data_IF_427317403259
#
_entry.id   IF_427317403259
#
_cell.length_a   1.000
_cell.length_b   1.000
_cell.length_c   1.000
_cell.angle_alpha   90.00
_cell.angle_beta   90.00
_cell.angle_gamma   90.00
#
_symmetry.space_group_name_H-M   'P 1'
#
loop_
_entity.id
_entity.type
_entity.pdbx_description
1 polymer ?
#
# COMPACT_ATOMS: atom_id res chain seq x y z
N UNK A 1 -33.48 -10.76 -3.96
CA UNK A 1 -32.93 -10.71 -2.33
C UNK A 1 -31.47 -9.91 -2.49
N UNK A 2 -31.73 -8.83 -2.21
CA UNK A 2 -30.74 -7.43 -2.22
C UNK A 2 -29.87 -7.80 -1.17
N UNK A 3 -28.64 -8.72 -1.72
CA UNK A 3 -27.53 -8.51 -0.65
C UNK A 3 -26.71 -7.45 -0.33
N UNK A 4 -27.20 -6.84 0.41
CA UNK A 4 -26.85 -5.53 0.96
C UNK A 4 -25.31 -5.51 1.55
N UNK A 5 -24.12 -5.27 0.41
CA UNK A 5 -22.88 -5.02 0.33
C UNK A 5 -22.79 -3.53 1.70
N UNK A 6 -22.55 -4.48 2.75
CA UNK A 6 -21.93 -3.60 4.04
C UNK A 6 -21.03 -3.24 3.73
N UNK A 7 -21.03 -2.09 3.52
CA UNK A 7 -19.79 -0.52 3.41
C UNK A 7 -18.87 -0.64 4.54
N UNK A 8 -17.94 -1.92 4.75
CA UNK A 8 -17.03 -2.09 5.95
C UNK A 8 -16.24 -0.27 5.93
N UNK A 9 -16.68 0.11 6.64
CA UNK A 9 -16.45 1.54 7.05
C UNK A 9 -14.57 1.17 7.72
N UNK A 10 -13.64 1.57 6.93
CA UNK A 10 -12.19 1.76 7.25
C UNK A 10 -11.84 2.29 8.37
N UNK A 11 -11.35 2.07 9.64
CA UNK A 11 -10.46 2.97 11.04
C UNK A 11 -10.23 4.03 10.61
N UNK A 12 -10.15 5.10 11.25
CA UNK A 12 -9.28 6.45 11.38
C UNK A 12 -7.91 5.85 10.74
N UNK A 13 -7.30 6.78 9.82
CA UNK A 13 -6.03 6.75 9.41
C UNK A 13 -5.28 5.40 8.68
N UNK A 14 -6.18 4.66 8.32
CA UNK A 14 -6.16 3.83 7.50
C UNK A 14 -6.48 3.49 6.07
N UNK A 15 -5.57 3.04 5.30
CA UNK A 15 -6.32 3.18 3.64
C UNK A 15 -6.54 1.37 3.55
N UNK A 16 -7.12 0.89 2.63
CA UNK A 16 -7.38 -0.10 1.40
C UNK A 16 -6.91 0.28 0.33
N UNK A 17 -5.61 -1.33 -0.11
CA UNK A 17 -4.73 -1.47 -1.30
C UNK A 17 -5.40 -2.59 -1.57
N UNK A 18 -5.99 -2.78 -3.00
CA UNK A 18 -6.68 -3.78 -3.88
C UNK A 18 -5.61 -4.47 -4.75
N UNK A 19 -4.87 -5.87 -4.75
CA UNK A 19 -4.22 -5.70 -5.65
C UNK A 19 -4.84 -6.66 -6.56
N UNK A 20 -4.28 -6.64 -7.91
CA UNK A 20 -5.08 -7.44 -9.34
C UNK A 20 -6.11 -8.23 -9.25
N UNK A 21 -5.59 -9.37 -8.17
CA UNK A 21 -6.02 -10.74 -7.79
C UNK A 21 -7.71 -10.51 -6.63
N UNK A 22 -8.08 -9.16 -6.30
CA UNK A 22 -9.04 -8.49 -5.63
C UNK A 22 -8.75 -8.82 -3.73
N UNK A 23 -7.15 -8.99 -3.49
CA UNK A 23 -7.06 -9.08 -2.20
C UNK A 23 -6.83 -7.88 -1.58
N UNK A 24 -8.14 -7.70 -0.50
CA UNK A 24 -7.57 -6.08 -0.05
C UNK A 24 -6.38 -6.20 1.30
N UNK A 25 -5.22 -5.48 0.82
CA UNK A 25 -5.09 -4.89 2.34
C UNK A 25 -5.46 -3.46 3.40
N UNK A 26 -5.44 -3.66 4.16
CA UNK A 26 -6.08 -2.55 5.37
C UNK A 26 -4.34 -2.08 5.78
N UNK A 27 -4.06 -1.10 5.54
CA UNK A 27 -2.64 -0.38 6.13
C UNK A 27 -2.68 1.20 6.56
N UNK A 28 -1.65 1.39 7.37
CA UNK A 28 -1.94 3.03 7.96
C UNK A 28 -1.52 4.32 6.46
N UNK A 29 -2.07 4.83 6.51
CA UNK A 29 -2.48 5.77 5.66
C UNK A 29 -0.89 6.52 5.47
N UNK A 30 0.27 6.92 6.59
CA UNK A 30 1.33 7.50 6.70
C UNK A 30 2.04 6.11 5.82
N UNK A 31 2.09 5.18 6.17
CA UNK A 31 2.56 3.87 5.52
C UNK A 31 2.78 3.69 3.63
N UNK A 32 1.22 3.74 3.68
CA UNK A 32 1.11 3.87 2.43
C UNK A 32 1.37 5.27 1.25
N UNK A 33 1.45 6.39 2.38
CA UNK A 33 1.78 7.60 1.37
C UNK A 33 3.26 7.86 1.60
N UNK A 34 4.24 6.33 1.63
CA UNK A 34 5.73 6.31 1.28
C UNK A 34 5.94 5.93 -0.43
N UNK A 35 4.66 5.43 -1.02
CA UNK A 35 4.45 5.49 -2.50
C UNK A 35 4.29 6.72 -2.77
N UNK A 36 4.94 7.75 -3.67
CA UNK A 36 4.52 8.92 -4.33
C UNK A 36 3.20 8.89 -4.98
N UNK A 37 3.18 7.49 -6.02
CA UNK A 37 1.69 7.26 -7.08
C UNK A 37 0.68 7.02 -6.26
N UNK A 38 0.53 5.97 -4.64
CA UNK A 38 -0.54 6.25 -4.00
C UNK A 38 -0.70 7.42 -3.30
N UNK A 39 0.11 8.30 -2.80
CA UNK A 39 0.18 9.49 -2.16
C UNK A 39 -0.57 10.69 -3.29
N UNK A 40 -0.41 10.63 -4.55
CA UNK A 40 -0.76 11.34 -5.61
C UNK A 40 -2.47 10.53 -5.76
N UNK A 41 -2.83 9.33 -5.31
CA UNK A 41 -3.91 8.93 -5.65
C UNK A 41 -4.79 8.86 -4.75
N UNK A 42 -4.33 8.97 -3.38
CA UNK A 42 -5.22 9.54 -2.22
C UNK A 42 -5.40 11.07 -2.46
N UNK A 43 -4.82 11.95 -2.81
CA UNK A 43 -4.42 13.34 -2.62
C UNK A 43 -5.75 13.60 -3.41
N UNK A 44 -6.11 12.86 -4.43
CA UNK A 44 -6.80 13.34 -5.44
C UNK A 44 -8.20 12.83 -5.75
N UNK A 45 -8.73 11.77 -4.37
CA UNK A 45 -9.75 11.93 -3.84
C UNK A 45 -10.33 12.69 -3.14
N UNK A 46 -9.64 13.85 -2.43
CA UNK A 46 -9.40 15.26 -1.73
C UNK A 46 -10.43 14.66 -0.12
N UNK A 47 -9.94 15.94 0.35
CA UNK A 47 -10.19 15.73 2.11
C UNK A 47 -11.45 15.76 2.47
N UNK A 48 -13.09 15.79 1.80
CA UNK A 48 -14.17 15.84 1.98
C UNK A 48 -14.76 14.31 2.00
N UNK A 49 -13.78 13.21 1.22
CA UNK A 49 -14.20 11.66 1.42
C UNK A 49 -13.93 11.07 2.44
N UNK A 50 -14.18 11.48 3.81
CA UNK A 50 -13.40 11.33 4.71
C UNK A 50 -14.99 9.81 5.13
N UNK A 51 -15.72 9.48 4.60
CA UNK A 51 -16.83 8.51 5.09
C UNK A 51 -16.83 7.27 4.25
N UNK A 52 -16.24 7.71 2.23
CA UNK A 52 -16.31 6.83 1.16
C UNK A 52 -14.87 6.01 0.61
N UNK A 53 -14.01 5.81 1.13
CA UNK A 53 -13.10 4.50 1.01
C UNK A 53 -11.77 5.05 0.49
N UNK A 54 -11.31 5.50 1.22
CA UNK A 54 -9.40 5.80 0.89
C UNK A 54 -8.98 4.48 0.45
N UNK A 55 -9.71 3.88 -0.60
CA UNK A 55 -9.40 2.54 -1.33
C UNK A 55 -8.35 3.17 -2.78
N UNK A 56 -7.41 2.17 -2.99
CA UNK A 56 -6.86 2.25 -3.95
C UNK A 56 -6.85 0.86 -4.27
N UNK A 57 -7.15 0.74 -5.70
CA UNK A 57 -6.96 -0.51 -6.85
C UNK A 57 -5.64 -0.53 -7.61
N UNK A 58 -4.82 -1.68 -7.15
CA UNK A 58 -3.28 -1.70 -8.15
C UNK A 58 -3.62 -2.81 -8.87
N UNK A 59 -4.27 -2.69 -10.04
CA UNK A 59 -4.58 -4.04 -11.09
C UNK A 59 -4.08 -4.20 -12.03
N UNK A 60 -2.46 -4.01 -11.76
CA UNK A 60 -1.33 -4.51 -12.21
C UNK A 60 -0.26 -5.04 -11.14
N UNK A 61 -0.74 -5.29 -9.71
CA UNK A 61 -0.09 -5.50 -8.71
C UNK A 61 -0.19 -6.93 -7.90
N UNK A 62 0.18 -8.43 -8.17
CA UNK A 62 -1.04 -9.03 -7.66
C UNK A 62 -0.27 -9.28 -6.20
N UNK A 63 -1.36 -9.51 -4.82
CA UNK A 63 -0.92 -9.74 -4.28
C UNK A 63 0.50 -10.24 -3.43
N UNK A 64 0.73 -11.08 -3.76
CA UNK A 64 2.14 -11.61 -3.04
C UNK A 64 3.06 -10.56 -3.38
N UNK A 65 3.00 -9.87 -4.39
CA UNK A 65 3.94 -8.70 -4.82
C UNK A 65 3.45 -7.47 -4.13
N UNK A 66 2.00 -7.20 -3.61
CA UNK A 66 1.33 -5.89 -3.08
C UNK A 66 1.87 -6.05 -1.37
N UNK A 67 1.67 -7.34 -1.09
CA UNK A 67 2.19 -8.00 0.38
C UNK A 67 3.45 -7.49 0.89
N UNK A 68 4.66 -7.85 0.10
CA UNK A 68 6.09 -7.12 0.32
C UNK A 68 6.27 -5.80 -0.06
N UNK A 69 5.59 -4.75 -1.30
CA UNK A 69 5.12 -3.66 -1.36
C UNK A 69 5.05 -2.96 0.46
N UNK A 70 3.96 -3.33 0.86
CA UNK A 70 3.16 -2.87 2.14
C UNK A 70 4.28 -3.31 3.35
N UNK A 71 4.79 -4.41 3.34
CA UNK A 71 5.94 -4.33 4.02
C UNK A 71 7.03 -3.47 3.90
N UNK A 72 7.44 -2.98 2.95
CA UNK A 72 8.56 -2.29 2.43
C UNK A 72 8.11 -0.96 2.86
N UNK A 73 6.75 -0.63 2.87
CA UNK A 73 6.62 0.77 3.23
C UNK A 73 6.71 0.86 5.13
N UNK A 74 6.14 -0.18 5.63
CA UNK A 74 6.58 0.20 7.08
C UNK A 74 7.70 0.21 7.32
N UNK A 75 8.79 -0.55 6.33
CA UNK A 75 9.96 -0.78 6.75
C UNK A 75 10.92 0.54 6.50
N UNK A 76 10.51 1.68 5.05
CA UNK A 76 11.17 2.83 4.68
C UNK A 76 10.46 3.53 5.91
N UNK A 77 9.22 3.57 6.19
CA UNK A 77 9.03 4.58 7.37
C UNK A 77 9.97 4.79 8.82
N UNK A 78 9.92 3.42 8.88
CA UNK A 78 10.54 3.20 10.11
C UNK A 78 11.80 4.05 10.08
N UNK A 79 12.41 3.45 9.54
CA UNK A 79 14.37 3.65 8.74
C UNK A 79 14.52 4.53 8.40
N UNK A 80 13.97 5.65 7.66
CA UNK A 80 13.98 6.84 6.78
C UNK A 80 14.97 7.76 7.71
N UNK A 81 14.67 8.37 8.73
CA UNK A 81 15.51 9.02 10.30
C UNK A 81 16.43 7.88 11.00
N UNK A 82 17.12 6.28 10.40
CA UNK A 82 17.77 5.79 11.52
C UNK A 82 19.43 5.74 10.51
N UNK A 83 20.56 5.73 11.30
CA UNK A 83 21.28 5.65 11.07
C UNK A 83 21.77 4.23 10.49
N UNK A 84 22.67 4.54 8.92
CA UNK A 84 22.30 3.42 8.22
C UNK A 84 22.99 2.03 8.76
N UNK A 85 23.59 2.50 9.68
CA UNK A 85 24.61 0.85 10.95
C UNK A 85 23.37 0.39 11.29
N UNK A 86 21.64 1.08 11.78
CA UNK A 86 21.29 0.45 12.39
C UNK A 86 20.27 -0.05 11.39
N UNK A 87 20.15 -0.13 10.25
CA UNK A 87 19.10 -0.30 9.76
C UNK A 87 19.72 -1.79 9.31
N UNK A 88 18.46 -2.87 9.40
CA UNK A 88 18.48 -3.89 9.25
C UNK A 88 18.19 -4.22 7.52
N UNK A 89 18.38 -5.25 7.08
CA UNK A 89 18.18 -5.87 5.56
C UNK A 89 16.72 -6.26 5.22
N UNK A 90 16.34 -5.66 4.61
CA UNK A 90 14.93 -6.16 3.68
C UNK A 90 14.80 -7.18 3.29
N UNK A 91 14.35 -8.05 3.75
CA UNK A 91 14.47 -9.70 2.74
C UNK A 91 13.53 -9.75 1.13
N UNK A 92 14.46 -9.97 0.21
CA UNK A 92 13.56 -10.14 -1.18
C UNK A 92 14.01 -11.55 -1.34
N UNK A 93 12.87 -12.41 -1.71
CA UNK A 93 12.47 -13.44 -1.94
C UNK A 93 12.69 -13.31 -3.64
N UNK A 94 13.91 -14.19 -3.65
CA UNK A 94 14.55 -14.42 -5.46
C UNK A 94 13.19 -14.50 -6.45
N UNK A 95 12.72 -15.30 -6.15
CA UNK A 95 11.32 -15.16 -6.74
C UNK A 95 10.32 -14.35 -7.27
N UNK A 96 10.49 -13.43 -7.06
CA UNK A 96 9.45 -11.93 -6.73
C UNK A 96 10.53 -10.85 -6.97
N UNK A 97 11.60 -11.22 -7.14
CA UNK A 97 12.24 -10.23 -7.16
C UNK A 97 12.29 -9.09 -8.41
N UNK A 98 11.77 -9.46 -9.76
CA UNK A 98 11.27 -9.11 -10.71
C UNK A 98 10.57 -8.18 -10.91
N UNK A 99 9.18 -9.10 -10.05
CA UNK A 99 7.83 -8.41 -10.02
C UNK A 99 7.79 -7.23 -8.96
N UNK A 100 8.78 -6.90 -8.13
CA UNK A 100 8.80 -6.39 -7.00
C UNK A 100 9.74 -5.25 -7.73
N UNK A 101 10.72 -5.39 -8.64
CA UNK A 101 11.48 -4.34 -9.32
C UNK A 101 10.05 -3.70 -10.27
N UNK A 102 9.20 -4.19 -10.85
CA UNK A 102 8.56 -3.35 -11.55
C UNK A 102 7.21 -2.89 -10.80
N UNK A 103 6.85 -3.15 -9.41
CA UNK A 103 5.84 -2.54 -8.58
C UNK A 103 6.69 -1.22 -8.20
N UNK A 104 8.14 -1.46 -7.71
CA UNK A 104 8.75 -0.18 -6.90
C UNK A 104 8.90 0.96 -7.95
N UNK A 105 8.99 0.39 -9.31
CA UNK A 105 9.12 1.73 -10.75
C UNK A 105 7.71 2.27 -10.53
N UNK A 106 6.51 1.33 -10.64
CA UNK A 106 5.23 2.14 -11.09
C UNK A 106 4.97 2.35 -9.18
N UNK A 107 5.32 1.79 -8.39
CA UNK A 107 4.57 2.65 -6.90
C UNK A 107 5.56 3.83 -6.63
N UNK A 108 6.90 4.48 -7.42
CA UNK A 108 7.60 5.43 -6.87
C UNK A 108 8.17 5.60 -5.48
N UNK A 109 8.70 4.18 -5.22
CA UNK A 109 9.23 4.41 -3.47
C UNK A 109 10.85 4.15 -3.47
#
# INVERSE_FOLDING_TARGET
MATSESSVQLPEGKVKLISEDGFEFIIDEEAARVSSTIRGMLDSQGDFQETQSRTVHLQEIPARVLEKCCQYFYYKLRYTNVPSKDIPQFPVPPELALELLMASNYLDT
#
